data_IF_761203808803
#
_entry.id   IF_761203808803
#
_cell.length_a   1.000
_cell.length_b   1.000
_cell.length_c   1.000
_cell.angle_alpha   90.00
_cell.angle_beta   90.00
_cell.angle_gamma   90.00
#
_symmetry.space_group_name_H-M   'P 1'
#
loop_
_entity.id
_entity.type
_entity.pdbx_description
1 polymer ?
#
# COMPACT_ATOMS: atom_id res chain seq x y z
N UNK A 1 23.50 -14.76 -27.97
CA UNK A 1 22.32 -13.39 -27.71
C UNK A 1 20.99 -13.67 -27.24
N UNK A 2 20.98 -15.31 -26.94
CA UNK A 2 19.04 -15.53 -26.38
C UNK A 2 19.33 -15.00 -25.26
N UNK A 3 20.31 -14.85 -24.01
CA UNK A 3 19.93 -14.79 -22.88
C UNK A 3 19.68 -13.49 -22.48
N UNK A 4 19.99 -12.30 -23.42
CA UNK A 4 19.26 -11.13 -23.16
C UNK A 4 18.19 -11.09 -23.33
N UNK A 5 17.30 -11.96 -24.05
CA UNK A 5 15.74 -11.28 -24.60
C UNK A 5 14.89 -12.22 -23.25
N UNK A 6 15.26 -13.28 -23.09
CA UNK A 6 14.29 -13.92 -21.60
C UNK A 6 14.55 -13.20 -20.57
N UNK A 7 15.96 -12.25 -20.28
CA UNK A 7 16.22 -11.42 -19.02
C UNK A 7 15.38 -10.35 -19.52
N UNK A 8 15.49 -9.63 -20.40
CA UNK A 8 14.01 -8.17 -21.05
C UNK A 8 13.16 -8.51 -20.87
N UNK A 9 12.21 -9.49 -21.48
CA UNK A 9 11.22 -10.53 -21.64
C UNK A 9 10.10 -10.56 -19.86
N UNK A 10 11.49 -11.10 -19.03
CA UNK A 10 11.58 -11.30 -17.62
C UNK A 10 11.31 -9.79 -16.79
N UNK A 11 12.29 -8.82 -17.22
CA UNK A 11 12.26 -7.74 -16.29
C UNK A 11 11.10 -6.90 -16.91
N UNK A 12 9.99 -6.85 -18.12
CA UNK A 12 8.89 -6.31 -18.10
C UNK A 12 7.82 -6.91 -17.57
N UNK A 13 7.86 -8.11 -16.77
CA UNK A 13 6.86 -8.70 -16.30
C UNK A 13 6.52 -7.81 -14.54
N UNK A 14 7.73 -6.93 -14.22
CA UNK A 14 7.33 -6.35 -12.99
C UNK A 14 7.69 -4.54 -13.18
N UNK A 15 6.59 -4.57 -12.34
CA UNK A 15 6.66 -2.86 -12.44
C UNK A 15 7.66 -1.76 -11.42
N UNK A 16 8.30 -2.53 -10.44
CA UNK A 16 9.01 -1.56 -9.59
C UNK A 16 9.96 -2.82 -9.10
N UNK A 17 11.40 -2.03 -8.35
CA UNK A 17 12.06 -3.23 -7.61
C UNK A 17 12.12 -3.48 -5.98
N UNK A 18 12.04 -4.05 -5.02
CA UNK A 18 12.60 -3.76 -4.06
C UNK A 18 13.28 -3.14 -3.32
N UNK A 19 12.92 -2.21 -2.44
CA UNK A 19 13.56 -0.72 -2.42
C UNK A 19 12.96 0.69 -2.41
N UNK A 20 12.57 0.50 -4.04
CA UNK A 20 12.68 1.87 -4.93
C UNK A 20 10.70 2.15 -4.69
N UNK A 21 10.49 3.47 -4.00
CA UNK A 21 9.09 3.72 -4.46
C UNK A 21 8.57 3.62 -5.31
N UNK A 22 7.36 3.21 -5.01
CA UNK A 22 5.74 3.06 -6.04
C UNK A 22 4.77 4.02 -5.85
N UNK A 23 3.79 3.93 -6.39
CA UNK A 23 2.08 4.00 -6.55
C UNK A 23 1.20 3.16 -6.63
N UNK A 24 0.75 2.49 -5.65
CA UNK A 24 -0.43 1.39 -5.84
C UNK A 24 -1.99 2.32 -6.58
N UNK A 25 -2.44 2.21 -7.09
CA UNK A 25 -3.76 2.40 -7.37
C UNK A 25 -5.39 1.51 -7.08
N UNK A 26 -6.58 2.16 -6.64
CA UNK A 26 -7.08 1.13 -6.31
C UNK A 26 -7.89 0.41 -8.04
N UNK A 27 -7.95 0.91 -9.37
CA UNK A 27 -8.18 0.84 -10.46
C UNK A 27 -6.86 -0.87 -11.24
N UNK A 28 -5.70 -1.09 -10.19
CA UNK A 28 -5.16 -2.15 -11.10
C UNK A 28 -4.18 -2.80 -9.66
N UNK A 29 -3.48 -3.83 -9.46
CA UNK A 29 -2.56 -4.65 -8.54
C UNK A 29 -1.28 -3.68 -9.62
N UNK A 30 -0.38 -3.55 -7.93
CA UNK A 30 1.14 -3.57 -8.68
C UNK A 30 2.07 -4.95 -8.17
N UNK A 31 2.62 -4.91 -8.89
CA UNK A 31 3.43 -6.24 -9.03
C UNK A 31 5.31 -5.70 -9.20
N UNK A 32 6.14 -5.81 -7.85
CA UNK A 32 6.76 -5.18 -7.15
C UNK A 32 7.87 -6.60 -6.57
N UNK A 33 9.54 -6.53 -7.34
CA UNK A 33 10.33 -7.69 -7.03
C UNK A 33 11.54 -7.50 -7.99
N UNK A 34 11.94 -9.28 -8.06
CA UNK A 34 12.88 -9.32 -8.87
C UNK A 34 12.49 -11.09 -9.50
N UNK A 35 13.26 -11.39 -10.57
CA UNK A 35 13.08 -12.10 -11.01
C UNK A 35 12.99 -13.81 -9.82
N UNK A 36 13.26 -14.26 -8.57
CA UNK A 36 13.26 -14.79 -7.83
C UNK A 36 12.21 -14.82 -6.85
N UNK A 37 11.80 -13.43 -6.71
CA UNK A 37 10.70 -13.27 -5.72
C UNK A 37 10.07 -11.94 -5.84
N UNK A 38 8.67 -12.57 -6.05
CA UNK A 38 7.59 -10.86 -5.85
C UNK A 38 6.20 -10.71 -5.21
N UNK A 39 6.08 -9.49 -5.00
CA UNK A 39 5.13 -9.38 -3.86
C UNK A 39 4.20 -8.47 -5.11
N UNK A 40 2.61 -9.26 -5.30
CA UNK A 40 1.81 -8.61 -5.52
C UNK A 40 0.90 -7.46 -4.44
N UNK A 41 0.56 -6.61 -4.71
CA UNK A 41 -0.06 -5.08 -3.83
C UNK A 41 -1.10 -4.79 -4.38
N UNK A 42 -2.47 -4.78 -3.67
CA UNK A 42 -3.81 -3.98 -4.13
C UNK A 42 -4.35 -3.19 -3.38
N UNK A 43 -5.20 -2.23 -3.82
CA UNK A 43 -5.64 -1.33 -2.76
C UNK A 43 -7.34 -2.44 -3.68
N UNK A 44 -7.68 -2.78 -1.82
CA UNK A 44 -9.02 -3.77 -1.90
C UNK A 44 -10.31 -3.00 -1.62
N UNK A 45 -10.09 -2.39 -0.68
CA UNK A 45 -11.19 -1.03 -0.38
C UNK A 45 -10.76 0.22 0.20
N UNK A 46 -11.26 1.31 -0.03
CA UNK A 46 -10.90 2.51 0.87
C UNK A 46 -12.43 3.36 1.28
N UNK A 47 -12.66 3.68 2.29
CA UNK A 47 -13.94 4.46 2.82
C UNK A 47 -13.72 5.46 3.59
N UNK A 48 -14.07 6.98 3.04
CA UNK A 48 -13.94 7.94 3.83
C UNK A 48 -15.11 7.67 4.51
N UNK A 49 -14.36 8.01 6.35
CA UNK A 49 -15.58 8.13 7.49
C UNK A 49 -15.79 9.26 7.83
N UNK A 50 -17.20 10.15 7.91
CA UNK A 50 -16.63 11.34 8.85
C UNK A 50 -17.78 11.64 10.11
N UNK A 51 -17.25 12.00 10.81
CA UNK A 51 -18.26 12.33 12.57
C UNK A 51 -18.22 13.52 12.87
N UNK A 52 -18.85 13.69 14.10
CA UNK A 52 -18.21 14.63 14.74
C UNK A 52 -18.09 14.07 16.60
N UNK A 53 -17.46 14.26 16.54
CA UNK A 53 -16.65 13.92 18.51
C UNK A 53 -17.60 14.48 19.70
N UNK A 54 -18.60 14.59 19.32
CA UNK A 54 -19.46 15.08 20.57
C UNK A 54 -21.06 15.08 19.98
N UNK A 55 -22.43 14.82 20.84
CA UNK A 55 -23.21 14.88 19.92
C UNK A 55 -23.52 16.11 19.84
N UNK A 56 -25.05 16.10 19.28
CA UNK A 56 -25.59 17.20 18.36
C UNK A 56 -26.17 18.27 19.31
N UNK A 57 -26.36 18.40 20.71
CA UNK A 57 -26.84 19.49 21.63
C UNK A 57 -25.01 20.02 21.61
N UNK A 58 -24.05 19.60 22.13
CA UNK A 58 -22.91 20.42 22.04
C UNK A 58 -22.93 21.80 21.17
N UNK A 59 -22.94 22.75 21.18
CA UNK A 59 -22.09 24.08 20.40
C UNK A 59 -20.69 23.89 19.78
N UNK A 60 -19.63 23.13 20.68
CA UNK A 60 -18.70 23.01 20.10
C UNK A 60 -18.38 21.99 19.86
N UNK A 61 -18.74 21.02 18.79
CA UNK A 61 -18.41 19.82 18.36
C UNK A 61 -17.26 19.94 17.27
N UNK A 62 -16.13 19.25 17.39
CA UNK A 62 -15.52 19.47 15.55
C UNK A 62 -16.11 17.93 15.13
N UNK A 63 -15.42 18.50 13.52
CA UNK A 63 -15.76 17.80 12.87
C UNK A 63 -14.51 17.09 12.11
N UNK A 64 -14.51 15.21 12.24
CA UNK A 64 -13.32 15.04 11.58
C UNK A 64 -13.75 13.74 10.62
N UNK A 65 -12.80 13.91 9.72
CA UNK A 65 -13.14 13.31 8.51
C UNK A 65 -11.22 12.35 8.52
N UNK A 66 -11.64 11.33 7.74
CA UNK A 66 -10.26 9.93 7.79
C UNK A 66 -11.00 9.22 6.96
N UNK A 67 -10.10 8.53 6.27
CA UNK A 67 -10.20 7.21 4.93
C UNK A 67 -9.68 6.17 5.83
N UNK A 68 -9.96 4.75 5.73
CA UNK A 68 -9.57 3.87 6.29
C UNK A 68 -8.93 3.05 4.89
N UNK A 69 -7.93 2.49 4.28
CA UNK A 69 -7.71 1.81 3.63
C UNK A 69 -7.52 0.58 3.82
N UNK A 70 -7.67 -0.75 2.87
CA UNK A 70 -7.94 -1.90 2.95
C UNK A 70 -6.80 -2.39 2.08
N UNK A 71 -5.41 -2.86 2.17
CA UNK A 71 -4.58 -3.58 1.14
C UNK A 71 -4.75 -4.91 1.32
N UNK A 72 -4.89 -5.51 -0.06
CA UNK A 72 -4.36 -6.99 -0.22
C UNK A 72 -3.00 -7.74 -0.55
N UNK A 73 -2.20 -8.03 0.26
CA UNK A 73 -0.86 -8.59 -0.01
C UNK A 73 -0.87 -10.04 -0.30
N UNK A 74 -0.13 -10.09 -1.75
CA UNK A 74 0.21 -11.65 -2.13
C UNK A 74 1.33 -11.88 -2.08
N UNK A 75 2.35 -13.10 -1.63
CA UNK A 75 3.97 -13.66 -1.83
C UNK A 75 3.89 -14.64 -2.70
N UNK A 76 3.59 -15.36 -3.56
CA UNK A 76 3.70 -16.57 -3.96
C UNK A 76 2.33 -17.20 -3.63
N UNK A 77 1.74 -18.19 -1.99
CA UNK A 77 0.85 -18.44 -2.48
C UNK A 77 0.41 -18.34 -0.80
N UNK A 78 0.82 -17.13 -0.17
CA UNK A 78 0.13 -16.35 0.98
C UNK A 78 -0.29 -14.84 0.89
N UNK A 79 -1.55 -14.76 1.18
CA UNK A 79 -2.49 -13.36 0.82
C UNK A 79 -2.60 -12.72 2.58
N UNK A 80 -2.33 -12.00 2.33
CA UNK A 80 -2.98 -10.80 4.01
C UNK A 80 -2.95 -9.50 3.61
N UNK A 81 -4.04 -9.37 4.28
CA UNK A 81 -4.83 -7.90 4.17
C UNK A 81 -4.37 -7.05 5.24
N UNK A 82 -4.15 -6.19 5.01
CA UNK A 82 -3.51 -4.74 6.27
C UNK A 82 -4.62 -3.72 5.82
N UNK A 83 -5.47 -3.36 7.12
CA UNK A 83 -5.61 -1.87 6.97
C UNK A 83 -5.07 -0.58 7.93
N UNK A 84 -5.06 -0.16 7.20
CA UNK A 84 -4.79 1.57 8.27
C UNK A 84 -5.37 2.79 7.60
N UNK A 85 -5.38 3.66 8.81
CA UNK A 85 -5.90 5.16 8.48
C UNK A 85 -4.99 6.06 7.74
N UNK A 86 -6.07 6.94 6.89
CA UNK A 86 -5.09 8.01 6.58
C UNK A 86 -4.21 8.93 7.86
N UNK A 87 -4.99 9.35 8.61
CA UNK A 87 -4.30 10.05 9.66
C UNK A 87 -3.27 9.16 10.52
N UNK A 88 -3.01 7.76 10.30
CA UNK A 88 -1.67 7.07 10.99
C UNK A 88 -0.52 7.35 9.89
N UNK A 89 -0.84 7.90 8.79
CA UNK A 89 0.69 8.43 8.22
C UNK A 89 1.27 9.50 8.29
N UNK A 90 -0.06 10.95 8.99
CA UNK A 90 -0.05 12.15 8.46
C UNK A 90 0.38 12.01 10.23
N UNK A 91 0.14 11.39 11.57
CA UNK A 91 0.38 11.73 12.43
C UNK A 91 1.90 10.94 12.48
N UNK A 92 2.39 9.96 11.74
CA UNK A 92 3.77 8.95 11.98
C UNK A 92 4.75 9.62 10.98
N UNK A 93 4.29 10.31 9.82
CA UNK A 93 4.91 10.58 8.52
C UNK A 93 4.90 9.14 7.92
N UNK A 94 4.66 7.58 8.34
CA UNK A 94 4.46 6.60 7.73
C UNK A 94 3.67 5.56 8.90
N UNK A 95 3.55 5.04 7.58
CA UNK A 95 2.83 3.44 8.74
C UNK A 95 3.19 2.12 8.11
N UNK A 96 4.09 1.19 8.90
CA UNK A 96 4.71 -0.01 8.28
C UNK A 96 4.02 -1.07 8.99
N UNK A 97 4.00 -2.27 8.11
CA UNK A 97 3.65 -3.39 8.07
C UNK A 97 4.06 -4.47 7.95
N UNK A 98 4.34 -5.54 8.79
CA UNK A 98 5.56 -6.98 9.19
C UNK A 98 4.81 -7.53 8.05
N UNK A 99 5.37 -8.86 6.67
CA UNK A 99 5.11 -9.20 6.44
C UNK A 99 5.74 -10.81 5.71
N UNK A 100 6.37 -11.79 6.61
CA UNK A 100 6.78 -12.27 6.34
C UNK A 100 8.21 -12.38 6.47
N UNK A 101 9.17 -12.53 5.29
CA UNK A 101 10.75 -12.01 4.54
C UNK A 101 10.50 -10.60 4.62
N UNK A 102 9.16 -9.73 4.63
CA UNK A 102 8.81 -8.09 3.79
C UNK A 102 8.25 -7.53 4.55
N UNK A 103 9.04 -6.05 4.32
CA UNK A 103 8.18 -5.30 5.22
C UNK A 103 7.49 -4.22 4.04
N UNK A 104 6.41 -3.20 4.28
CA UNK A 104 6.21 -2.88 3.66
C UNK A 104 6.05 -1.61 4.20
N UNK A 105 5.95 -0.28 4.19
CA UNK A 105 6.01 0.93 4.47
C UNK A 105 5.58 2.18 3.43
N UNK A 106 4.25 2.43 4.12
CA UNK A 106 3.15 3.42 3.45
C UNK A 106 3.71 4.87 3.60
N UNK A 107 4.08 5.86 2.93
CA UNK A 107 4.42 7.17 2.86
C UNK A 107 3.87 8.05 2.72
N UNK A 108 2.89 8.19 1.73
CA UNK A 108 1.39 8.98 1.39
C UNK A 108 0.69 8.40 1.00
N UNK A 109 -0.59 8.88 1.44
CA UNK A 109 -2.13 8.72 0.54
C UNK A 109 -2.65 10.17 0.14
N UNK A 110 -3.35 9.46 -1.29
CA UNK A 110 -4.42 10.52 -1.93
C UNK A 110 -5.44 9.85 -2.16
N UNK A 111 -6.35 10.60 -2.13
CA UNK A 111 -8.02 10.00 -2.63
C UNK A 111 -8.78 11.13 -3.33
N UNK A 112 -9.73 10.50 -4.02
CA UNK A 112 -11.14 11.30 -4.13
C UNK A 112 -12.04 10.14 -3.75
N UNK A 113 -13.67 10.87 -4.20
CA UNK A 113 -14.61 9.37 -4.15
C UNK A 113 -14.76 8.69 -4.67
N UNK A 114 -13.80 8.68 -5.94
CA UNK A 114 -13.81 7.43 -6.59
C UNK A 114 -12.70 6.69 -7.01
N UNK A 115 -11.44 7.23 -6.43
CA UNK A 115 -10.04 7.19 -6.50
C UNK A 115 -9.08 7.08 -5.32
N UNK A 116 -8.26 5.91 -5.36
CA UNK A 116 -7.36 6.13 -4.08
C UNK A 116 -5.86 5.85 -4.41
N UNK A 117 -5.09 6.47 -4.37
CA UNK A 117 -3.40 6.24 -4.39
C UNK A 117 -3.12 6.31 -3.61
N UNK A 118 -2.06 5.01 -3.21
CA UNK A 118 -0.54 4.97 -2.23
C UNK A 118 0.18 4.60 -2.16
N UNK A 119 1.14 5.79 -1.77
CA UNK A 119 2.42 6.10 -2.43
C UNK A 119 3.71 5.03 -1.19
N UNK A 120 4.32 4.14 -1.47
CA UNK A 120 4.79 3.05 -1.02
C UNK A 120 5.95 2.59 -1.13
N UNK A 121 7.18 2.06 0.11
CA UNK A 121 8.21 1.28 -0.45
C UNK A 121 8.17 -0.11 0.18
N UNK A 122 8.08 -1.43 -0.66
CA UNK A 122 8.45 -2.69 -0.16
C UNK A 122 9.85 -3.08 -0.21
N UNK A 123 10.28 -3.68 0.96
CA UNK A 123 12.08 -4.23 1.26
C UNK A 123 12.20 -5.49 1.86
N UNK A 124 13.17 -6.28 1.42
CA UNK A 124 13.68 -8.00 1.77
C UNK A 124 13.60 -7.26 3.60
N UNK A 125 13.20 -7.76 4.07
CA UNK A 125 14.08 -8.02 5.78
C UNK A 125 15.81 -9.02 5.70
N UNK A 126 16.56 -8.59 5.68
CA UNK A 126 17.75 -8.79 5.77
C UNK A 126 17.36 -10.59 6.83
N UNK A 127 17.70 -11.40 6.70
CA UNK A 127 17.23 -12.82 7.60
C UNK A 127 19.16 -13.13 8.29
N UNK A 128 18.79 -12.17 8.96
CA UNK A 128 20.44 -12.94 10.08
C UNK A 128 20.21 -13.93 10.89
#
# INVERSE_FOLDING_TARGET
MQVNLIAQEKMEKFQTQFGEIFIVSNSKSSTIGNLDESVEIEIIDFIEEWGYDATPEDENRNYYSDVQYTLGVQVKDLEKRFSFYSSDIKQKDSVAFDFGSHKILILSDKYTNSSALIEMIITKKDNK
#
